data_IF_722448821534
#
_entry.id   IF_722448821534
#
_cell.length_a   1.000
_cell.length_b   1.000
_cell.length_c   1.000
_cell.angle_alpha   90.00
_cell.angle_beta   90.00
_cell.angle_gamma   90.00
#
_symmetry.space_group_name_H-M   'P 1'
#
loop_
_entity.id
_entity.type
_entity.pdbx_description
1 polymer ?
#
# COMPACT_ATOMS: atom_id res chain seq x y z
N UNK A 1 17.01 -45.57 10.72
CA UNK A 1 17.72 -44.27 10.80
C UNK A 1 17.51 -44.05 9.60
N UNK A 2 16.41 -42.95 9.53
CA UNK A 2 16.76 -42.04 8.36
C UNK A 2 17.93 -41.17 8.69
N UNK A 3 18.62 -40.93 7.70
CA UNK A 3 20.00 -40.13 6.96
C UNK A 3 19.80 -38.83 6.18
N UNK A 4 18.34 -38.13 5.98
CA UNK A 4 18.14 -37.25 5.14
C UNK A 4 16.87 -36.10 5.11
N UNK A 5 17.07 -35.72 6.97
CA UNK A 5 16.86 -34.42 7.36
C UNK A 5 18.12 -33.44 6.85
N UNK A 6 17.79 -33.05 6.12
CA UNK A 6 18.70 -31.61 5.51
C UNK A 6 19.24 -31.13 6.99
N UNK A 7 20.44 -31.24 7.70
CA UNK A 7 20.73 -30.27 8.36
C UNK A 7 20.66 -29.01 8.12
N UNK A 8 19.72 -27.89 8.85
CA UNK A 8 19.37 -26.57 8.25
C UNK A 8 20.67 -26.16 8.76
N UNK A 9 21.48 -25.22 7.04
CA UNK A 9 22.20 -24.36 7.14
C UNK A 9 22.22 -22.76 8.02
N UNK A 10 22.95 -22.10 8.20
CA UNK A 10 22.79 -20.90 8.19
C UNK A 10 22.77 -19.77 6.95
N UNK A 11 23.53 -20.26 5.81
CA UNK A 11 23.17 -20.44 4.17
C UNK A 11 21.80 -20.37 3.86
N UNK A 12 21.09 -21.15 4.04
CA UNK A 12 19.62 -21.32 4.04
C UNK A 12 19.03 -20.22 3.96
N UNK A 13 18.78 -19.96 5.68
CA UNK A 13 18.75 -18.60 6.60
C UNK A 13 18.59 -17.44 5.88
N UNK A 14 20.07 -16.81 5.68
CA UNK A 14 20.60 -16.11 4.62
C UNK A 14 19.90 -15.73 3.93
N UNK A 15 19.82 -16.67 2.89
CA UNK A 15 19.06 -16.72 1.27
C UNK A 15 17.63 -16.53 1.43
N UNK A 16 16.99 -17.36 2.02
CA UNK A 16 15.68 -17.12 2.62
C UNK A 16 15.19 -15.15 3.18
N UNK A 17 16.54 -14.45 4.05
CA UNK A 17 16.29 -13.28 4.38
C UNK A 17 16.13 -12.38 3.36
N UNK A 18 17.09 -13.02 2.28
CA UNK A 18 17.42 -11.91 1.26
C UNK A 18 16.19 -11.90 0.10
N UNK A 19 15.65 -13.50 -0.17
CA UNK A 19 14.57 -13.53 -0.68
C UNK A 19 13.33 -12.75 -0.55
N UNK A 20 13.11 -12.90 0.59
CA UNK A 20 12.19 -11.67 1.76
C UNK A 20 12.24 -10.62 1.20
N UNK A 21 13.43 -10.03 1.39
CA UNK A 21 13.82 -8.43 1.26
C UNK A 21 13.57 -8.36 -0.44
N UNK A 22 13.50 -9.20 -1.34
CA UNK A 22 13.33 -8.83 -2.26
C UNK A 22 11.56 -8.78 -2.96
N UNK A 23 11.19 -9.61 -2.55
CA UNK A 23 9.75 -9.54 -2.67
C UNK A 23 8.88 -8.49 -1.66
N UNK A 24 9.38 -7.93 -1.01
CA UNK A 24 8.94 -7.12 -0.21
C UNK A 24 9.07 -5.62 -1.11
N UNK A 25 10.30 -5.48 -1.45
CA UNK A 25 10.82 -4.81 -2.48
C UNK A 25 9.91 -4.68 -3.78
N UNK A 26 9.82 -5.80 -4.67
CA UNK A 26 8.68 -5.95 -5.72
C UNK A 26 7.74 -5.61 -5.59
N UNK A 27 6.70 -5.59 -3.97
CA UNK A 27 5.47 -5.00 -3.54
C UNK A 27 5.62 -4.04 -3.32
N UNK A 28 7.09 -3.34 -2.73
CA UNK A 28 7.49 -1.74 -2.92
C UNK A 28 6.60 -0.94 -3.93
N UNK A 29 7.94 -1.71 -5.25
CA UNK A 29 7.61 -1.19 -6.46
C UNK A 29 6.04 -1.04 -6.87
N UNK A 30 5.25 -2.40 -6.77
CA UNK A 30 3.70 -2.43 -7.32
C UNK A 30 3.56 -1.70 -6.49
N UNK A 31 3.06 -0.80 -5.22
CA UNK A 31 2.62 -0.08 -4.58
C UNK A 31 2.96 1.47 -4.95
N UNK A 32 4.04 1.86 -5.41
CA UNK A 32 4.06 3.27 -5.90
C UNK A 32 3.82 3.41 -7.26
N UNK A 33 3.57 2.16 -8.33
CA UNK A 33 3.12 2.38 -9.85
C UNK A 33 1.93 2.73 -9.00
N UNK A 34 1.12 2.23 -8.55
CA UNK A 34 -0.29 2.08 -8.17
C UNK A 34 -0.51 3.39 -7.23
N UNK A 35 0.15 4.17 -6.76
CA UNK A 35 -0.39 5.03 -5.73
C UNK A 35 0.31 6.23 -6.96
N UNK A 36 1.32 6.23 -8.08
CA UNK A 36 1.09 7.20 -8.63
C UNK A 36 0.54 7.34 -10.04
N UNK A 37 -0.26 6.36 -10.31
CA UNK A 37 -1.42 6.34 -11.12
C UNK A 37 -2.81 6.93 -10.77
N UNK A 38 -2.89 6.80 -8.92
CA UNK A 38 -4.17 7.68 -7.93
C UNK A 38 -3.60 8.93 -8.41
N UNK A 39 -2.61 9.24 -8.40
CA UNK A 39 -1.99 10.82 -8.19
C UNK A 39 -2.29 11.61 -9.21
N UNK A 40 -1.78 11.05 -10.34
CA UNK A 40 -2.79 11.37 -11.54
C UNK A 40 -3.88 11.47 -11.94
N UNK A 41 -4.43 10.45 -11.71
CA UNK A 41 -6.11 10.40 -11.21
C UNK A 41 -6.61 11.54 -10.40
N UNK A 42 -6.12 11.97 -9.61
CA UNK A 42 -6.49 13.09 -8.81
C UNK A 42 -6.09 14.45 -9.49
N UNK A 43 -5.33 14.63 -9.96
CA UNK A 43 -4.65 15.59 -10.80
C UNK A 43 -5.56 16.12 -11.73
N UNK A 44 -6.33 14.72 -12.45
CA UNK A 44 -7.12 15.05 -13.84
C UNK A 44 -8.61 15.69 -13.03
N UNK A 45 -8.72 15.05 -12.04
CA UNK A 45 -10.08 15.14 -11.22
C UNK A 45 -10.20 16.77 -11.40
N UNK A 46 -9.04 17.13 -10.52
CA UNK A 46 -9.05 18.31 -10.21
C UNK A 46 -8.76 19.05 -10.99
N UNK A 47 -8.48 18.84 -12.21
CA UNK A 47 -8.30 20.28 -13.41
C UNK A 47 -10.22 19.84 -13.79
N UNK A 48 -10.28 19.16 -13.59
CA UNK A 48 -12.06 18.81 -13.93
C UNK A 48 -12.81 19.78 -13.47
N UNK A 49 -12.88 19.29 -12.06
CA UNK A 49 -13.41 20.42 -11.34
C UNK A 49 -13.30 22.25 -11.38
N UNK A 50 -12.32 22.16 -12.20
CA UNK A 50 -11.81 23.48 -11.87
C UNK A 50 -12.35 24.46 -13.65
N UNK A 51 -12.19 23.02 -14.98
CA UNK A 51 -13.03 23.50 -15.72
C UNK A 51 -14.78 23.31 -15.58
N UNK A 52 -14.91 22.83 -14.52
CA UNK A 52 -16.72 22.90 -14.24
C UNK A 52 -16.97 24.56 -14.05
N UNK A 53 -16.00 24.53 -12.99
CA UNK A 53 -16.45 26.27 -12.51
C UNK A 53 -16.38 27.31 -12.64
N UNK A 54 -14.82 27.17 -14.06
CA UNK A 54 -14.71 28.43 -15.05
C UNK A 54 -16.08 28.04 -15.72
N UNK A 55 -16.68 27.17 -16.04
CA UNK A 55 -17.54 27.33 -17.67
C UNK A 55 -18.91 27.31 -16.44
N UNK A 56 -19.46 26.93 -15.42
CA UNK A 56 -20.11 27.77 -14.60
C UNK A 56 -20.06 29.20 -14.58
N UNK A 57 -19.05 30.18 -14.16
CA UNK A 57 -18.71 31.53 -13.93
C UNK A 57 -18.51 32.31 -14.85
N UNK A 58 -18.68 31.66 -16.16
CA UNK A 58 -18.45 32.45 -17.39
C UNK A 58 -19.80 32.66 -17.92
N UNK A 59 -21.11 32.52 -16.93
CA UNK A 59 -22.04 32.97 -17.14
C UNK A 59 -22.81 34.01 -16.15
N UNK A 60 -21.70 34.82 -15.54
CA UNK A 60 -21.56 36.00 -14.94
C UNK A 60 -20.66 37.41 -15.82
N UNK A 61 -20.15 36.64 -17.13
CA UNK A 61 -19.66 37.94 -17.62
C UNK A 61 -20.42 37.93 -19.45
N UNK A 62 -21.39 38.78 -18.97
CA UNK A 62 -21.51 39.03 -20.35
C UNK A 62 -22.94 40.50 -19.74
N UNK A 63 -22.25 41.35 -19.45
CA UNK A 63 -22.30 42.77 -19.87
C UNK A 63 -24.32 43.70 -19.34
N UNK A 64 -24.30 43.96 -18.20
CA UNK A 64 -25.27 45.37 -18.48
C UNK A 64 -26.26 45.68 -19.81
N UNK A 65 -27.73 44.92 -19.46
CA UNK A 65 -28.58 45.36 -20.25
C UNK A 65 -29.62 45.76 -19.28
N UNK A 66 -30.20 46.62 -18.77
CA UNK A 66 -31.31 47.22 -18.21
C UNK A 66 -32.44 47.14 -19.16
N UNK A 67 -33.18 46.13 -19.24
CA UNK A 67 -34.70 46.23 -20.05
C UNK A 67 -35.73 45.06 -19.39
N UNK A 68 -36.60 45.48 -19.09
CA UNK A 68 -37.98 45.33 -18.89
C UNK A 68 -38.31 43.85 -18.50
N UNK A 69 -39.58 43.95 -16.96
CA UNK A 69 -40.64 43.25 -17.20
C UNK A 69 -40.92 42.32 -18.63
N UNK A 70 -41.25 41.10 -18.93
CA UNK A 70 -42.69 40.52 -19.14
C UNK A 70 -42.50 39.16 -18.98
N UNK A 71 -43.06 37.66 -18.74
CA UNK A 71 -43.15 36.13 -18.78
C UNK A 71 -42.47 35.23 -17.75
N UNK A 72 -43.30 34.90 -17.30
CA UNK A 72 -42.79 33.51 -16.85
C UNK A 72 -42.90 32.28 -17.84
N UNK A 73 -41.89 31.52 -17.40
CA UNK A 73 -41.42 30.18 -17.92
C UNK A 73 -39.88 29.65 -18.19
N UNK A 74 -39.78 28.76 -16.96
CA UNK A 74 -38.74 27.66 -17.00
C UNK A 74 -36.96 28.34 -15.96
N UNK A 75 -36.57 27.37 -14.94
CA UNK A 75 -35.46 27.77 -14.24
C UNK A 75 -34.48 27.76 -15.61
N UNK A 76 -34.05 28.90 -15.96
CA UNK A 76 -32.62 28.14 -16.31
C UNK A 76 -31.78 27.21 -15.46
N UNK A 77 -31.46 26.47 -16.42
CA UNK A 77 -30.48 25.50 -15.65
C UNK A 77 -29.56 25.78 -16.13
N UNK A 78 -28.65 27.24 -15.88
CA UNK A 78 -27.53 27.60 -16.47
C UNK A 78 -26.58 27.73 -14.77
N UNK A 79 -26.89 26.57 -13.96
CA UNK A 79 -25.85 26.50 -12.43
C UNK A 79 -25.43 25.48 -12.84
N UNK A 80 -24.34 25.86 -12.51
CA UNK A 80 -23.01 24.84 -11.95
C UNK A 80 -23.55 23.50 -11.06
N UNK A 81 -23.25 22.62 -11.93
CA UNK A 81 -23.74 21.19 -11.44
C UNK A 81 -23.25 20.82 -9.94
N UNK A 82 -23.87 21.79 -9.20
CA UNK A 82 -23.29 21.44 -7.63
C UNK A 82 -23.27 20.05 -6.96
N UNK A 83 -23.80 19.36 -7.48
CA UNK A 83 -24.04 18.09 -7.11
C UNK A 83 -23.22 16.83 -7.47
N UNK A 84 -22.86 17.04 -8.91
CA UNK A 84 -21.80 16.72 -9.40
C UNK A 84 -20.54 17.19 -9.13
N UNK A 85 -20.37 17.72 -8.74
CA UNK A 85 -18.95 18.70 -8.11
C UNK A 85 -18.84 18.48 -6.56
N UNK A 86 -19.91 18.05 -5.62
CA UNK A 86 -19.65 17.59 -4.69
C UNK A 86 -19.34 15.74 -4.75
N UNK A 87 -19.55 15.20 -5.66
CA UNK A 87 -19.51 13.85 -6.03
C UNK A 87 -17.92 13.83 -6.49
N UNK A 88 -17.87 14.39 -7.12
CA UNK A 88 -16.27 14.42 -7.44
C UNK A 88 -15.24 14.76 -6.38
N UNK A 89 -15.78 15.65 -5.27
CA UNK A 89 -14.94 16.26 -4.27
C UNK A 89 -14.88 15.08 -3.37
N UNK A 90 -15.75 13.88 -3.18
CA UNK A 90 -16.02 13.47 -2.29
C UNK A 90 -15.26 11.73 -2.85
N UNK A 91 -15.16 11.71 -3.90
CA UNK A 91 -14.39 10.72 -4.76
C UNK A 91 -12.33 11.22 -4.87
N UNK A 92 -12.34 12.20 -4.95
CA UNK A 92 -10.75 12.93 -4.68
C UNK A 92 -10.68 12.99 -3.19
N UNK A 93 -11.32 12.67 -2.26
CA UNK A 93 -11.05 12.44 -0.58
C UNK A 93 -11.08 11.18 -0.36
N UNK A 94 -11.16 10.48 -1.40
CA UNK A 94 -11.22 8.89 -0.88
C UNK A 94 -10.21 8.24 -1.81
N UNK A 95 -9.63 9.43 -2.65
CA UNK A 95 -8.57 8.36 -3.23
C UNK A 95 -7.41 9.39 -2.73
N UNK A 96 -7.63 10.50 -1.74
CA UNK A 96 -6.15 10.91 -1.45
C UNK A 96 -6.22 9.84 -0.26
N UNK A 97 -6.70 9.02 0.71
CA UNK A 97 -6.98 8.75 1.70
C UNK A 97 -6.20 7.36 1.26
N UNK A 98 -6.76 6.86 -0.04
CA UNK A 98 -6.06 5.51 -0.38
C UNK A 98 -4.60 5.63 -1.23
N UNK A 99 -4.08 6.99 -1.25
CA UNK A 99 -2.93 6.83 -1.76
C UNK A 99 -2.03 7.16 -0.40
N UNK A 100 -2.47 7.68 0.93
CA UNK A 100 -2.09 7.67 1.95
C UNK A 100 -1.93 6.25 3.08
N UNK A 101 -2.42 5.70 2.41
CA UNK A 101 -2.52 4.34 2.97
C UNK A 101 -1.79 3.56 2.29
N UNK A 102 -1.24 3.84 1.16
CA UNK A 102 -0.37 2.96 0.12
C UNK A 102 1.11 3.64 0.15
N UNK A 103 1.11 4.31 0.87
CA UNK A 103 2.34 5.33 1.31
C UNK A 103 2.82 5.06 2.88
N UNK A 104 1.95 4.90 3.35
CA UNK A 104 1.71 3.95 5.15
C UNK A 104 2.43 2.68 4.43
N UNK A 105 1.75 1.87 4.27
CA UNK A 105 2.25 0.36 3.31
C UNK A 105 3.42 0.19 2.76
N UNK A 106 3.72 1.02 2.12
CA UNK A 106 5.42 1.16 1.41
C UNK A 106 6.56 1.12 2.54
N UNK A 107 6.14 2.44 3.61
CA UNK A 107 7.13 2.44 4.25
C UNK A 107 7.11 1.19 5.34
N UNK A 108 6.17 0.46 5.51
CA UNK A 108 5.96 -0.67 6.76
C UNK A 108 7.19 -1.89 5.69
N UNK A 109 6.43 -1.93 4.44
CA UNK A 109 7.39 -2.91 3.51
C UNK A 109 9.23 -2.58 3.48
N UNK A 110 9.42 -1.16 3.40
CA UNK A 110 10.59 -0.69 3.57
C UNK A 110 11.61 -1.30 4.73
N UNK A 111 10.80 -0.49 5.90
CA UNK A 111 11.74 -0.83 6.90
C UNK A 111 11.88 -2.77 7.32
N UNK A 112 10.53 -3.35 7.30
CA UNK A 112 10.86 -4.83 6.94
C UNK A 112 11.82 -5.27 6.30
N UNK A 113 12.08 -5.12 5.23
CA UNK A 113 12.83 -5.40 3.49
C UNK A 113 14.16 -4.74 4.26
N UNK A 114 14.30 -3.90 4.95
CA UNK A 114 15.49 -3.33 5.20
C UNK A 114 16.23 -4.55 6.97
N UNK A 115 15.17 -4.72 7.38
CA UNK A 115 15.69 -5.61 8.44
C UNK A 115 15.90 -7.45 8.34
N UNK A 116 15.33 -7.64 7.10
CA UNK A 116 15.42 -9.00 6.72
C UNK A 116 16.57 -8.71 6.01
N UNK A 117 17.52 -7.44 5.33
CA UNK A 117 18.52 -7.50 4.81
C UNK A 117 19.39 -7.72 5.80
N UNK A 118 19.47 -6.83 6.68
CA UNK A 118 20.42 -6.61 8.04
C UNK A 118 20.70 -7.42 8.51
N UNK A 119 19.21 -8.59 9.01
CA UNK A 119 19.39 -9.99 9.60
C UNK A 119 20.00 -11.01 8.83
N UNK A 120 19.83 -10.94 7.48
CA UNK A 120 20.81 -11.83 6.61
C UNK A 120 22.21 -11.61 6.99
N UNK A 121 22.78 -10.38 7.36
CA UNK A 121 24.44 -9.85 7.56
C UNK A 121 24.91 -10.17 8.90
N UNK A 122 23.59 -10.00 10.02
CA UNK A 122 24.10 -10.44 11.19
C UNK A 122 23.89 -12.38 11.06
N UNK A 123 23.54 -12.96 10.64
CA UNK A 123 23.08 -14.51 10.36
C UNK A 123 24.60 -14.90 9.91
N UNK A 124 25.03 -14.26 8.57
CA UNK A 124 26.14 -14.37 7.72
C UNK A 124 27.33 -14.54 8.79
N UNK A 125 27.71 -13.59 9.35
CA UNK A 125 28.40 -13.31 10.43
C UNK A 125 28.34 -13.66 11.74
N UNK A 126 27.42 -13.85 12.59
CA UNK A 126 27.12 -14.26 13.75
C UNK A 126 26.35 -14.96 14.38
N UNK A 127 25.88 -16.16 13.35
CA UNK A 127 25.47 -17.33 13.47
C UNK A 127 26.22 -18.44 13.63
N UNK A 128 25.89 -19.29 14.77
CA UNK A 128 26.59 -20.28 15.54
C UNK A 128 26.70 -21.77 13.93
N UNK A 129 25.01 -21.99 14.08
CA UNK A 129 24.29 -22.60 13.27
C UNK A 129 23.12 -22.52 12.89
N UNK A 130 22.77 -23.21 11.82
CA UNK A 130 21.25 -23.51 11.16
C UNK A 130 19.71 -22.68 12.31
N UNK A 131 20.09 -23.74 13.18
CA UNK A 131 18.99 -23.30 14.60
C UNK A 131 19.17 -22.24 15.33
N UNK A 132 20.09 -21.64 15.66
CA UNK A 132 20.63 -20.59 15.98
C UNK A 132 19.78 -19.60 15.04
N UNK A 133 19.87 -20.00 13.38
CA UNK A 133 19.28 -18.70 12.75
C UNK A 133 17.91 -19.04 12.67
N UNK A 134 17.78 -20.34 12.72
CA UNK A 134 16.17 -20.04 12.30
C UNK A 134 15.40 -19.28 14.08
N UNK A 135 16.14 -19.60 15.25
CA UNK A 135 15.63 -18.67 16.58
C UNK A 135 15.38 -17.63 15.77
N UNK A 136 16.72 -16.76 15.44
CA UNK A 136 16.55 -15.73 15.25
C UNK A 136 15.59 -14.81 14.03
N UNK A 137 15.74 -15.46 13.22
CA UNK A 137 14.51 -15.46 12.07
C UNK A 137 13.37 -15.03 12.86
N UNK A 138 12.91 -16.22 13.08
CA UNK A 138 10.97 -16.32 14.26
C UNK A 138 10.93 -15.20 15.16
N UNK A 139 11.93 -14.97 16.09
CA UNK A 139 12.56 -13.59 17.02
C UNK A 139 12.01 -12.45 16.11
N UNK A 140 12.86 -12.57 15.09
CA UNK A 140 12.87 -11.15 14.27
C UNK A 140 11.54 -10.75 13.62
N UNK A 141 10.87 -11.80 12.68
CA UNK A 141 9.22 -11.99 12.13
C UNK A 141 8.34 -11.85 13.27
N UNK A 142 8.24 -12.26 14.72
CA UNK A 142 7.40 -12.11 15.80
C UNK A 142 7.75 -10.71 16.14
N UNK A 143 8.92 -9.95 16.30
CA UNK A 143 8.76 -8.84 16.56
C UNK A 143 8.45 -7.83 15.45
N UNK A 144 8.37 -8.04 14.35
CA UNK A 144 8.08 -7.25 13.00
C UNK A 144 6.93 -7.47 12.66
N UNK A 145 6.02 -8.24 13.27
CA UNK A 145 4.78 -8.76 12.75
C UNK A 145 4.50 -9.16 11.18
N UNK A 146 5.82 -9.86 10.68
CA UNK A 146 6.03 -10.25 9.36
C UNK A 146 4.70 -10.97 9.27
N UNK A 147 3.96 -11.83 9.08
CA UNK A 147 2.94 -12.61 8.68
C UNK A 147 2.03 -11.77 8.10
N UNK A 148 2.00 -10.73 8.67
CA UNK A 148 0.85 -9.65 8.26
C UNK A 148 0.97 -8.87 7.01
N UNK A 149 2.94 -8.76 6.52
CA UNK A 149 2.58 -8.29 5.30
C UNK A 149 3.26 -9.57 3.97
N UNK A 150 3.15 -10.96 4.96
CA UNK A 150 2.72 -12.00 2.99
C UNK A 150 2.00 -12.97 3.05
N UNK A 151 1.55 -12.92 1.86
CA UNK A 151 0.60 -13.62 1.39
C UNK A 151 0.90 -15.32 1.67
N UNK A 152 2.32 -15.56 1.29
CA UNK A 152 3.07 -17.03 1.88
C UNK A 152 3.18 -17.26 3.27
N UNK A 153 3.35 -18.10 3.68
CA UNK A 153 3.56 -18.62 5.05
C UNK A 153 4.91 -18.40 5.25
N UNK A 154 5.47 -17.52 6.52
CA UNK A 154 6.82 -16.89 7.25
C UNK A 154 7.20 -18.36 7.80
N UNK A 155 8.57 -18.22 8.03
CA UNK A 155 9.52 -19.09 8.91
C UNK A 155 8.66 -19.32 10.38
N UNK A 156 8.46 -18.16 11.30
CA UNK A 156 7.73 -17.87 12.36
C UNK A 156 6.44 -19.05 11.96
N UNK A 157 5.44 -18.82 11.41
CA UNK A 157 4.20 -19.43 10.75
C UNK A 157 4.27 -20.88 10.84
N UNK A 158 5.37 -21.59 10.13
CA UNK A 158 5.64 -22.83 10.09
C UNK A 158 6.41 -23.22 10.97
N UNK A 159 6.93 -22.81 12.31
CA UNK A 159 7.59 -23.16 13.26
C UNK A 159 6.76 -22.84 14.39
N UNK A 160 5.43 -22.28 14.15
CA UNK A 160 4.01 -22.36 14.99
C UNK A 160 3.51 -23.79 14.75
N UNK A 161 3.00 -24.01 13.71
CA UNK A 161 2.33 -24.99 13.02
C UNK A 161 2.97 -26.35 13.13
N UNK A 162 4.23 -26.49 12.90
CA UNK A 162 5.21 -27.42 13.66
C UNK A 162 4.98 -27.65 14.96
N UNK A 163 4.68 -26.83 16.35
CA UNK A 163 4.20 -27.20 17.83
C UNK A 163 3.52 -27.21 17.87
N UNK A 164 2.33 -27.04 17.05
CA UNK A 164 0.66 -27.35 17.11
C UNK A 164 0.79 -28.90 16.99
N UNK A 165 1.17 -28.84 15.65
CA UNK A 165 1.12 -30.68 15.25
C UNK A 165 1.81 -32.15 15.69
N UNK A 166 2.35 -31.38 17.18
CA UNK A 166 3.47 -32.49 18.04
C UNK A 166 2.43 -32.63 19.25
N UNK A 167 1.18 -32.03 19.72
CA UNK A 167 0.55 -32.09 20.26
C UNK A 167 -0.73 -33.47 20.44
N UNK A 168 -0.49 -34.53 19.35
CA UNK A 168 -1.14 -35.55 19.13
C UNK A 168 -1.11 -36.74 19.05
N UNK A 169 -0.16 -37.66 19.84
CA UNK A 169 -0.18 -39.10 20.40
C UNK A 169 -0.22 -38.74 21.89
#
# INVERSE_FOLDING_TARGET
MNEDDPDLTVDEFVDYCRTQAGLLSGHIETIGAEADELLDEIDAEMAEIREQLDAGDGSIQATNVPESTDGPDEPAETGVDVAAIEEREADLESKQKLVEAKQARMRAYQDLAAGYTALAGELASDAEDGQAAMTRVVEFEAAEDAPAYFEEQTVLEAAVESTDGDGGE
#
